data_IF_173340798478
#
_entry.id   IF_173340798478
#
_cell.length_a   1.000
_cell.length_b   1.000
_cell.length_c   1.000
_cell.angle_alpha   90.00
_cell.angle_beta   90.00
_cell.angle_gamma   90.00
#
_symmetry.space_group_name_H-M   'P 1'
#
loop_
_entity.id
_entity.type
_entity.pdbx_description
1 polymer ?
#
# COMPACT_ATOMS: atom_id res chain seq x y z
N UNK A 1 12.30 -19.41 34.00
CA UNK A 1 13.58 -19.63 32.97
C UNK A 1 12.78 -18.06 32.31
N UNK A 2 13.51 -17.00 32.61
CA UNK A 2 13.10 -15.74 31.77
C UNK A 2 13.67 -15.36 30.10
N UNK A 3 12.45 -15.83 29.50
CA UNK A 3 12.69 -15.30 28.29
C UNK A 3 12.51 -14.09 27.74
N UNK A 4 13.90 -13.61 27.00
CA UNK A 4 14.15 -12.45 27.15
C UNK A 4 13.39 -11.84 25.60
N UNK A 5 13.02 -10.73 25.28
CA UNK A 5 12.54 -10.43 24.10
C UNK A 5 13.72 -10.39 22.84
N UNK A 6 14.82 -10.78 23.38
CA UNK A 6 15.97 -11.11 22.38
C UNK A 6 15.41 -12.24 21.98
N UNK A 7 15.27 -13.69 22.56
CA UNK A 7 15.06 -15.00 22.61
C UNK A 7 13.92 -14.94 21.83
N UNK A 8 13.12 -14.04 21.53
CA UNK A 8 11.59 -13.96 20.86
C UNK A 8 11.94 -13.96 19.30
N UNK A 9 12.61 -13.10 19.47
CA UNK A 9 13.23 -11.93 17.99
C UNK A 9 14.07 -13.31 17.50
N UNK A 10 14.94 -14.54 18.03
CA UNK A 10 15.37 -15.05 17.35
C UNK A 10 14.69 -16.31 17.10
N UNK A 11 13.90 -16.78 17.55
CA UNK A 11 12.87 -17.54 17.20
C UNK A 11 12.06 -17.85 16.02
N UNK A 12 11.27 -15.88 15.74
CA UNK A 12 10.55 -15.36 14.75
C UNK A 12 11.46 -15.52 12.90
N UNK A 13 12.64 -15.01 13.38
CA UNK A 13 13.58 -14.86 12.21
C UNK A 13 14.07 -16.31 11.75
N UNK A 14 14.20 -17.49 12.55
CA UNK A 14 14.91 -18.50 11.93
C UNK A 14 13.71 -18.95 11.45
N UNK A 15 12.16 -19.12 11.51
CA UNK A 15 10.88 -19.72 10.65
C UNK A 15 10.98 -18.82 9.12
N UNK A 16 11.42 -17.49 9.16
CA UNK A 16 11.31 -17.01 8.03
C UNK A 16 12.48 -17.51 6.72
N UNK A 17 13.47 -17.98 7.02
CA UNK A 17 14.58 -18.57 6.45
C UNK A 17 14.79 -19.93 5.87
N UNK A 18 13.99 -20.96 6.10
CA UNK A 18 13.40 -21.97 5.45
C UNK A 18 12.80 -21.71 3.85
N UNK A 19 13.02 -21.86 3.42
CA UNK A 19 12.57 -21.79 1.92
C UNK A 19 11.46 -21.88 1.28
N UNK A 20 10.84 -21.11 0.20
CA UNK A 20 9.22 -21.41 -0.49
C UNK A 20 8.71 -23.12 -0.30
N UNK A 21 8.91 -23.73 0.47
CA UNK A 21 7.92 -24.67 0.55
C UNK A 21 6.43 -24.49 1.11
N UNK A 22 5.70 -24.21 0.44
CA UNK A 22 4.41 -23.64 1.19
C UNK A 22 3.87 -25.52 1.21
N UNK A 23 4.22 -25.77 3.09
CA UNK A 23 3.70 -26.49 3.62
C UNK A 23 2.26 -26.94 3.47
N UNK A 24 1.82 -28.23 3.04
CA UNK A 24 0.58 -28.41 2.63
C UNK A 24 -0.23 -28.39 3.97
N UNK A 25 -1.55 -27.78 3.70
CA UNK A 25 -2.42 -27.32 4.94
C UNK A 25 -2.14 -28.47 6.08
N UNK A 26 -2.48 -29.84 6.19
CA UNK A 26 -2.44 -30.46 6.93
C UNK A 26 -1.22 -30.86 7.91
N UNK A 27 -0.16 -30.40 7.47
CA UNK A 27 1.11 -30.18 7.89
C UNK A 27 0.86 -29.00 9.01
N UNK A 28 0.67 -28.02 8.65
CA UNK A 28 0.15 -26.57 9.48
C UNK A 28 -0.82 -27.35 10.87
N UNK A 29 -1.82 -27.78 10.54
CA UNK A 29 -3.06 -28.34 11.67
C UNK A 29 -2.40 -29.76 12.65
N UNK A 30 -1.60 -30.12 12.33
CA UNK A 30 -0.29 -31.17 13.43
C UNK A 30 0.67 -29.98 13.79
N UNK A 31 1.24 -28.86 13.47
CA UNK A 31 2.13 -28.54 14.41
C UNK A 31 1.05 -26.98 15.14
N UNK A 32 -0.02 -27.19 15.19
CA UNK A 32 -0.66 -25.99 15.62
C UNK A 32 -1.21 -26.79 17.17
N UNK A 33 -1.52 -28.17 16.86
CA UNK A 33 -2.46 -29.27 17.85
C UNK A 33 -1.31 -29.39 19.44
N UNK A 34 0.06 -29.26 19.05
CA UNK A 34 0.65 -29.11 19.96
C UNK A 34 1.29 -27.84 20.91
N UNK A 35 0.64 -26.66 20.72
CA UNK A 35 0.77 -25.42 20.95
C UNK A 35 0.72 -25.22 22.55
N UNK A 36 1.37 -24.57 23.46
CA UNK A 36 0.69 -24.10 24.75
C UNK A 36 -0.57 -23.61 24.54
N UNK A 37 -1.33 -23.32 25.36
CA UNK A 37 -2.54 -22.58 25.71
C UNK A 37 -2.41 -21.03 25.53
N UNK A 38 -2.90 -20.59 24.11
CA UNK A 38 -3.10 -18.97 24.04
C UNK A 38 -1.90 -18.73 22.44
N UNK A 39 -0.90 -20.16 22.50
CA UNK A 39 -0.11 -19.30 21.30
C UNK A 39 -0.45 -19.32 19.93
N UNK A 40 -1.96 -20.41 19.95
CA UNK A 40 -2.25 -20.66 18.24
C UNK A 40 -3.38 -18.94 18.66
N UNK A 41 -3.96 -18.50 19.41
CA UNK A 41 -4.43 -16.95 19.52
C UNK A 41 -3.58 -15.86 19.19
N UNK A 42 -1.95 -16.28 19.44
CA UNK A 42 -1.27 -15.18 19.85
C UNK A 42 -0.59 -14.94 17.77
N UNK A 43 -0.36 -16.27 17.70
CA UNK A 43 -0.20 -16.49 15.99
C UNK A 43 -1.31 -15.96 15.28
N UNK A 44 -2.36 -16.04 15.43
CA UNK A 44 -3.33 -15.87 14.22
C UNK A 44 -3.51 -14.31 15.07
N UNK A 45 -3.21 -13.36 16.21
CA UNK A 45 -3.46 -12.43 15.88
C UNK A 45 -2.37 -11.62 14.88
N UNK A 46 -0.80 -12.56 15.93
CA UNK A 46 0.06 -12.03 14.25
C UNK A 46 0.07 -11.63 12.94
N UNK A 47 -0.51 -13.52 12.59
CA UNK A 47 -0.99 -13.07 11.13
C UNK A 47 -2.16 -11.97 10.48
N UNK A 48 -3.37 -12.07 11.59
CA UNK A 48 -4.57 -11.19 11.21
C UNK A 48 -3.99 -9.76 11.27
N UNK A 49 -2.52 -9.18 12.53
CA UNK A 49 -1.81 -8.09 12.20
C UNK A 49 -1.00 -7.79 10.78
N UNK A 50 -0.20 -8.82 10.34
CA UNK A 50 0.19 -8.59 9.19
C UNK A 50 -0.42 -8.87 8.40
N UNK A 51 -1.91 -9.69 7.71
CA UNK A 51 -3.04 -9.11 6.97
C UNK A 51 -3.09 -8.18 6.81
N UNK A 52 -3.77 -7.66 7.83
CA UNK A 52 -4.48 -6.22 7.96
C UNK A 52 -3.26 -5.17 7.46
N UNK A 53 -2.23 -4.90 7.95
CA UNK A 53 -1.65 -3.92 7.93
C UNK A 53 -1.57 -3.38 6.89
N UNK A 54 -1.24 -3.84 5.46
CA UNK A 54 -1.28 -2.63 4.07
C UNK A 54 -2.74 -2.01 4.27
N UNK A 55 -3.87 -2.58 4.19
CA UNK A 55 -5.28 -2.17 4.36
C UNK A 55 -4.91 -0.83 5.49
N UNK A 56 -4.79 -1.03 6.41
CA UNK A 56 -4.81 -0.69 7.91
C UNK A 56 -4.38 0.75 7.54
N UNK A 57 -2.68 0.69 6.63
CA UNK A 57 -1.82 1.94 6.31
C UNK A 57 -2.72 2.55 5.24
N UNK A 58 -2.99 2.20 4.66
CA UNK A 58 -3.68 2.86 3.27
C UNK A 58 -4.86 3.13 3.67
N UNK A 59 -6.06 3.01 4.43
CA UNK A 59 -6.92 3.69 5.22
C UNK A 59 -6.74 4.87 5.60
N UNK A 60 -5.53 4.41 6.48
CA UNK A 60 -5.14 5.79 7.44
C UNK A 60 -4.48 7.36 6.73
N UNK A 61 -3.62 7.07 5.92
CA UNK A 61 -3.30 7.08 4.77
C UNK A 61 -4.23 8.23 4.06
N UNK A 62 -5.06 7.72 3.33
CA UNK A 62 -6.34 8.03 2.88
C UNK A 62 -7.31 9.33 3.75
N UNK A 63 -7.40 8.98 5.17
CA UNK A 63 -7.71 9.76 5.75
C UNK A 63 -7.28 10.95 6.26
N UNK A 64 -6.08 10.99 6.34
CA UNK A 64 -4.99 11.73 6.39
C UNK A 64 -5.11 12.99 5.67
N UNK A 65 -5.03 12.55 4.45
CA UNK A 65 -4.78 13.37 3.19
C UNK A 65 -5.80 13.79 2.89
N UNK A 66 -7.25 13.11 3.03
CA UNK A 66 -8.37 13.31 2.29
C UNK A 66 -9.61 14.47 3.47
N UNK A 67 -8.77 14.73 4.51
CA UNK A 67 -9.63 15.19 5.64
C UNK A 67 -9.50 16.82 5.70
N UNK A 68 -9.72 17.31 4.14
CA UNK A 68 -10.01 18.54 3.92
C UNK A 68 -11.09 18.92 3.08
N UNK A 69 -11.23 20.52 3.29
CA UNK A 69 -12.25 20.71 2.62
C UNK A 69 -11.72 21.06 0.89
N UNK A 70 -10.56 21.58 0.88
CA UNK A 70 -10.23 22.19 -0.58
C UNK A 70 -8.78 21.65 -0.50
N UNK A 71 -8.48 21.22 -1.82
CA UNK A 71 -6.77 21.05 -1.99
C UNK A 71 -5.86 21.69 -1.97
N UNK A 72 -4.96 21.31 -0.81
CA UNK A 72 -4.08 22.61 -0.15
C UNK A 72 -2.84 21.63 -0.01
N UNK A 73 -1.71 21.62 -0.30
CA UNK A 73 -0.20 21.05 -0.24
C UNK A 73 -0.43 19.82 -0.60
N UNK A 74 -0.17 19.03 0.19
CA UNK A 74 -0.43 17.33 0.39
C UNK A 74 -1.45 17.10 0.55
N UNK A 75 -2.71 17.55 0.42
CA UNK A 75 -3.62 16.99 1.06
C UNK A 75 -5.08 17.65 -0.33
N UNK A 76 -6.04 16.74 -0.49
CA UNK A 76 -6.81 16.90 -1.18
C UNK A 76 -8.54 16.44 -0.28
N UNK A 77 -9.88 16.93 -0.72
CA UNK A 77 -10.79 15.36 -0.66
C UNK A 77 -10.61 15.11 -1.54
N UNK A 78 -11.48 13.38 -1.28
CA UNK A 78 -11.68 12.55 -2.41
C UNK A 78 -12.68 13.40 -3.24
N UNK A 79 -11.59 12.51 -4.62
CA UNK A 79 -11.97 12.55 -6.10
C UNK A 79 -11.33 14.20 -6.59
N UNK A 80 -10.66 14.50 -5.78
CA UNK A 80 -9.58 15.53 -5.98
C UNK A 80 -7.79 15.15 -6.27
N UNK A 81 -7.67 16.09 -7.14
CA UNK A 81 -6.07 15.69 -7.64
C UNK A 81 -5.17 17.07 -6.71
N UNK A 82 -4.12 16.12 -6.20
CA UNK A 82 -3.24 17.15 -5.41
C UNK A 82 -1.57 16.67 -5.78
N UNK A 83 -1.47 17.81 -6.46
CA UNK A 83 -0.37 18.09 -7.70
C UNK A 83 0.88 19.11 -7.14
N UNK A 84 1.85 18.16 -6.84
CA UNK A 84 3.21 17.95 -5.90
C UNK A 84 3.85 19.06 -7.16
N UNK A 85 4.02 20.38 -7.09
CA UNK A 85 5.04 20.97 -7.69
C UNK A 85 6.28 21.14 -7.57
N UNK A 86 6.87 21.07 -6.08
CA UNK A 86 7.94 21.21 -5.69
C UNK A 86 8.67 19.64 -5.37
N UNK A 87 9.93 18.97 -5.24
CA UNK A 87 10.14 18.13 -4.50
C UNK A 87 10.14 18.21 -3.08
N UNK A 88 10.83 17.36 -2.55
CA UNK A 88 10.33 17.32 -0.48
C UNK A 88 11.78 18.04 -0.67
N UNK A 89 11.36 18.77 0.32
CA UNK A 89 12.95 19.34 1.68
C UNK A 89 12.93 18.50 2.92
N UNK A 90 13.99 18.75 3.04
CA UNK A 90 14.21 18.05 4.99
C UNK A 90 13.40 18.48 5.90
N UNK A 91 12.36 19.14 5.99
CA UNK A 91 11.14 19.14 6.86
C UNK A 91 9.91 18.47 6.24
N UNK A 92 9.71 17.83 5.56
CA UNK A 92 8.89 16.98 4.59
C UNK A 92 8.61 15.72 5.81
N UNK A 93 7.74 15.36 6.11
CA UNK A 93 7.07 14.61 6.95
C UNK A 93 6.30 13.81 6.62
N UNK A 94 5.14 14.21 5.70
CA UNK A 94 4.01 13.14 5.11
C UNK A 94 4.13 12.22 4.89
N UNK A 95 5.73 11.32 4.40
CA UNK A 95 5.51 10.05 4.54
C UNK A 95 6.93 9.64 4.41
N UNK A 96 7.33 8.58 4.75
CA UNK A 96 8.75 7.67 5.71
C UNK A 96 9.78 7.79 4.67
N UNK A 97 9.22 7.59 3.12
CA UNK A 97 10.50 7.68 2.29
C UNK A 97 10.16 8.09 0.73
N UNK A 98 10.13 10.22 1.19
CA UNK A 98 9.86 10.61 0.11
C UNK A 98 10.86 10.32 -1.09
N UNK A 99 9.98 10.35 -2.45
CA UNK A 99 11.34 10.49 -3.84
C UNK A 99 10.65 11.86 -3.82
N UNK A 100 12.61 12.14 -4.45
CA UNK A 100 13.05 13.37 -4.60
C UNK A 100 13.17 13.99 -6.46
N UNK A 101 13.31 12.60 -7.17
CA UNK A 101 13.09 12.36 -8.64
C UNK A 101 12.39 12.97 -9.55
N UNK A 102 10.89 12.81 -9.06
CA UNK A 102 10.03 12.99 -10.06
C UNK A 102 8.75 13.48 -8.77
N UNK A 103 8.07 14.68 -9.87
CA UNK A 103 6.56 14.95 -9.23
C UNK A 103 5.78 14.29 -9.43
N UNK A 104 4.80 14.27 -8.29
CA UNK A 104 3.75 13.81 -8.27
C UNK A 104 2.26 13.99 -8.40
N UNK A 105 1.42 13.79 -8.91
CA UNK A 105 -0.10 14.21 -8.63
C UNK A 105 -0.82 12.31 -8.30
N UNK A 106 -1.45 12.82 -7.21
CA UNK A 106 -1.94 12.23 -6.23
C UNK A 106 -3.45 12.26 -6.23
N UNK A 107 -4.75 11.26 -6.22
CA UNK A 107 -5.98 11.11 -5.44
C UNK A 107 -6.08 9.80 -5.08
N UNK A 108 -7.72 9.94 -4.16
CA UNK A 108 -7.44 8.75 -3.58
C UNK A 108 -9.19 8.95 -4.21
N UNK A 109 -9.64 8.10 -5.03
CA UNK A 109 -11.34 7.96 -5.44
C UNK A 109 -12.00 6.46 -4.87
N UNK A 110 -13.29 6.79 -4.99
CA UNK A 110 -14.50 5.64 -4.42
C UNK A 110 -15.29 5.54 -5.57
N UNK A 111 -14.83 4.33 -5.89
CA UNK A 111 -15.46 3.54 -6.55
C UNK A 111 -16.81 2.94 -6.31
N UNK A 112 -17.04 2.99 -5.65
CA UNK A 112 -18.42 1.98 -4.77
C UNK A 112 -20.14 2.38 -5.27
N UNK A 113 -20.11 3.77 -5.82
CA UNK A 113 -21.26 4.15 -6.12
C UNK A 113 -21.63 4.25 -7.56
N UNK A 114 -20.23 4.81 -8.53
CA UNK A 114 -19.88 5.14 -9.15
C UNK A 114 -18.50 5.19 -10.35
N UNK A 115 -18.28 4.55 -11.34
CA UNK A 115 -17.01 4.64 -11.99
C UNK A 115 -16.38 6.00 -12.60
N UNK A 116 -15.09 6.25 -11.40
CA UNK A 116 -14.52 7.46 -12.41
C UNK A 116 -13.76 7.25 -13.58
N UNK A 117 -13.95 8.86 -14.56
CA UNK A 117 -13.16 8.35 -15.86
C UNK A 117 -11.97 9.72 -15.42
N UNK A 118 -10.79 8.68 -15.60
CA UNK A 118 -9.85 9.26 -15.43
C UNK A 118 -9.33 9.69 -16.88
N UNK A 119 -9.26 11.06 -17.66
CA UNK A 119 -8.40 11.19 -18.73
C UNK A 119 -6.99 11.85 -18.51
N UNK A 120 -6.17 11.40 -19.46
CA UNK A 120 -4.43 11.75 -19.65
C UNK A 120 -4.55 12.60 -20.95
N UNK A 121 -3.90 14.06 -21.07
CA UNK A 121 -3.60 14.73 -22.18
C UNK A 121 -2.89 13.94 -22.95
N UNK A 122 -2.15 14.12 -23.98
CA UNK A 122 -0.80 13.74 -24.49
C UNK A 122 0.05 14.58 -23.97
N UNK A 123 0.89 13.44 -23.94
CA UNK A 123 2.19 13.86 -22.77
C UNK A 123 3.25 14.40 -23.88
N UNK A 124 3.31 13.96 -24.93
CA UNK A 124 4.32 14.28 -26.08
C UNK A 124 5.84 13.79 -25.75
N UNK A 125 5.20 12.79 -25.72
CA UNK A 125 6.72 11.53 -25.26
C UNK A 125 6.90 11.82 -24.16
N UNK A 126 6.87 12.78 -23.28
CA UNK A 126 7.24 12.76 -21.97
C UNK A 126 7.30 11.09 -21.14
N UNK A 127 7.89 10.76 -20.54
CA UNK A 127 7.91 10.11 -19.12
C UNK A 127 6.73 10.32 -18.75
N UNK A 128 6.11 9.63 -18.08
CA UNK A 128 5.10 9.22 -16.90
C UNK A 128 4.60 8.07 -16.69
N UNK A 129 4.00 7.47 -16.05
CA UNK A 129 3.33 6.81 -15.25
C UNK A 129 2.37 6.55 -14.00
N UNK A 130 1.36 5.89 -13.92
CA UNK A 130 -0.06 6.08 -13.08
C UNK A 130 0.09 4.93 -12.21
N UNK A 131 0.23 4.98 -11.88
CA UNK A 131 0.02 3.51 -10.92
C UNK A 131 -1.43 4.06 -10.00
N UNK A 132 -2.25 2.98 -10.46
CA UNK A 132 -3.69 2.39 -9.98
C UNK A 132 -3.56 1.65 -8.32
N UNK A 133 -3.44 1.82 -7.31
CA UNK A 133 -3.78 1.02 -6.28
C UNK A 133 -4.83 0.65 -5.87
N UNK A 134 -5.12 -0.68 -5.25
CA UNK A 134 -6.28 -1.01 -4.51
C UNK A 134 -5.89 -0.31 -2.87
N UNK A 135 -7.15 -0.59 -2.08
CA UNK A 135 -7.05 -0.62 -0.81
C UNK A 135 -6.04 -1.26 0.35
N UNK A 136 -5.66 -2.68 -0.39
CA UNK A 136 -4.71 -3.69 -0.07
C UNK A 136 -2.98 -2.91 -0.59
N UNK A 137 -2.61 -1.77 -1.22
CA UNK A 137 -1.58 -1.20 -2.00
C UNK A 137 -1.12 -1.98 -3.32
N UNK A 138 -1.92 -2.83 -3.67
CA UNK A 138 -1.67 -3.79 -4.69
C UNK A 138 -1.93 -3.10 -5.64
N UNK A 139 -0.95 -3.17 -6.74
CA UNK A 139 -1.07 -2.15 -8.26
C UNK A 139 -1.62 -3.43 -9.23
N UNK A 140 -3.08 -2.49 -9.63
CA UNK A 140 -3.89 -3.31 -10.73
C UNK A 140 -3.53 -2.99 -11.99
N UNK A 141 -3.14 -1.69 -12.11
CA UNK A 141 -2.84 -1.14 -13.18
C UNK A 141 -1.94 0.13 -13.57
N UNK A 142 -0.89 0.29 -14.36
CA UNK A 142 -0.03 1.12 -14.57
C UNK A 142 -0.61 1.98 -15.86
N UNK A 143 -1.12 2.97 -16.42
CA UNK A 143 -1.20 3.32 -17.70
C UNK A 143 0.22 4.41 -17.70
N UNK A 144 0.57 4.39 -18.75
CA UNK A 144 1.91 5.10 -19.47
C UNK A 144 3.06 5.27 -20.44
N UNK A 145 4.08 5.72 -20.39
CA UNK A 145 4.58 5.10 -21.51
C UNK A 145 4.76 4.39 -21.88
N UNK A 146 5.29 3.12 -20.66
CA UNK A 146 5.54 1.87 -21.13
C UNK A 146 4.36 0.77 -21.42
N UNK A 147 3.42 1.04 -21.22
CA UNK A 147 1.81 0.43 -21.07
C UNK A 147 1.34 0.45 -22.05
N UNK A 148 0.75 1.99 -21.85
CA UNK A 148 -0.54 2.43 -23.11
C UNK A 148 -0.07 3.49 -23.73
N UNK A 149 1.11 3.69 -23.62
CA UNK A 149 1.76 5.13 -24.90
C UNK A 149 1.51 6.64 -24.06
N UNK A 150 1.87 7.79 -24.84
CA UNK A 150 2.12 9.01 -24.51
C UNK A 150 0.94 9.95 -24.75
N UNK A 151 0.14 8.79 -25.82
CA UNK A 151 -1.06 9.72 -26.64
C UNK A 151 -2.58 9.98 -25.21
N UNK A 152 -3.29 10.98 -25.81
CA UNK A 152 -4.20 11.12 -24.97
C UNK A 152 -4.89 9.79 -25.13
N UNK A 153 -5.45 9.62 -23.41
CA UNK A 153 -6.08 8.53 -23.11
C UNK A 153 -7.23 9.00 -21.59
N UNK A 154 -7.88 8.15 -22.12
CA UNK A 154 -9.47 7.93 -21.38
C UNK A 154 -9.72 6.44 -20.58
N UNK A 155 -9.87 6.32 -19.37
CA UNK A 155 -9.86 5.38 -18.71
C UNK A 155 -11.06 5.04 -17.89
N UNK A 156 -12.12 4.13 -17.57
CA UNK A 156 -12.96 3.75 -16.52
C UNK A 156 -12.34 3.16 -15.39
N UNK A 157 -12.14 3.42 -14.11
CA UNK A 157 -12.20 3.25 -13.05
C UNK A 157 -13.30 2.43 -12.20
N UNK A 158 -13.06 0.92 -12.40
CA UNK A 158 -14.68 0.50 -11.76
C UNK A 158 -14.61 -0.39 -10.39
#
# INVERSE_FOLDING_TARGET
MDITRRDLTVAGLGALAAGSNVMPAAAADGLIADLPEGLDEFALAVEAYIYAYPLVTMEMTRRVITNVTEAKGTRAPMGHLIKLREYPNAKFRDVTAPNADTLYTTAFFDVGDEPWIVSLPDLKDRYALFPMLDGWTTVFDVPGKRTTGTGAQTFAVT
#
